data_IF_464131335590
#
_entry.id   IF_464131335590
#
_cell.length_a   1.000
_cell.length_b   1.000
_cell.length_c   1.000
_cell.angle_alpha   90.00
_cell.angle_beta   90.00
_cell.angle_gamma   90.00
#
_symmetry.space_group_name_H-M   'P 1'
#
loop_
_entity.id
_entity.type
_entity.pdbx_description
1 polymer ?
#
# COMPACT_ATOMS: atom_id res chain seq x y z
N UNK A 1 51.99 37.95 -0.28
CA UNK A 1 50.98 38.21 0.26
C UNK A 1 49.73 37.58 -0.13
N UNK A 2 49.60 38.29 -1.62
CA UNK A 2 48.24 37.73 -2.56
C UNK A 2 48.16 36.93 -3.39
N UNK A 3 49.19 35.89 -2.67
CA UNK A 3 49.33 34.64 -3.66
C UNK A 3 48.81 33.25 -2.98
N UNK A 4 48.16 33.30 -1.52
CA UNK A 4 47.67 32.65 -0.67
C UNK A 4 46.33 32.83 -0.54
N UNK A 5 45.87 33.44 -0.87
CA UNK A 5 44.21 34.73 -0.41
C UNK A 5 43.66 33.76 -1.97
N UNK A 6 44.06 33.68 -3.04
CA UNK A 6 43.51 33.24 -4.15
C UNK A 6 43.27 31.56 -4.40
N UNK A 7 44.20 30.68 -3.73
CA UNK A 7 44.15 29.41 -3.55
C UNK A 7 43.18 29.21 -2.39
N UNK A 8 42.65 30.00 -1.41
CA UNK A 8 41.55 29.17 -0.59
C UNK A 8 40.64 30.03 -0.70
N UNK A 9 40.26 31.42 -1.63
CA UNK A 9 38.79 31.70 -2.46
C UNK A 9 38.32 30.44 -3.71
N UNK A 10 39.75 30.06 -4.00
CA UNK A 10 39.43 28.66 -5.03
C UNK A 10 38.69 27.36 -4.42
N UNK A 11 39.64 27.45 -3.25
CA UNK A 11 39.05 26.24 -2.65
C UNK A 11 37.21 25.87 -2.08
N UNK A 12 37.61 27.36 -1.22
CA UNK A 12 36.09 28.08 -0.96
C UNK A 12 34.96 27.65 -1.70
N UNK A 13 35.17 28.31 -3.23
CA UNK A 13 34.21 27.92 -4.56
C UNK A 13 33.91 27.08 -4.59
N UNK A 14 35.31 25.72 -5.06
CA UNK A 14 34.90 24.34 -5.48
C UNK A 14 34.56 23.96 -4.10
N UNK A 15 33.99 23.84 -3.01
CA UNK A 15 33.19 23.38 -1.83
C UNK A 15 32.48 23.59 -2.12
N UNK A 16 31.93 24.84 -1.82
CA UNK A 16 30.68 25.38 -2.06
C UNK A 16 29.77 24.91 -3.14
N UNK A 17 30.08 24.79 -4.50
CA UNK A 17 30.22 24.45 -5.46
C UNK A 17 29.55 23.00 -5.53
N UNK A 18 30.67 22.15 -4.66
CA UNK A 18 30.42 20.66 -4.52
C UNK A 18 29.43 20.55 -3.54
N UNK A 19 28.79 21.41 -3.09
CA UNK A 19 27.90 21.34 -1.89
C UNK A 19 26.73 21.52 -2.27
N UNK A 20 26.74 22.29 -3.10
CA UNK A 20 25.33 23.01 -3.86
C UNK A 20 24.84 21.87 -4.66
N UNK A 21 25.71 21.04 -5.76
CA UNK A 21 25.86 20.47 -6.51
C UNK A 21 25.15 18.97 -5.63
N UNK A 22 25.72 18.76 -5.13
CA UNK A 22 25.13 17.35 -4.01
C UNK A 22 24.00 17.33 -4.00
N UNK A 23 23.54 18.93 -2.93
CA UNK A 23 22.51 19.37 -2.49
C UNK A 23 21.26 19.05 -3.34
N UNK A 24 21.31 19.90 -4.64
CA UNK A 24 20.75 19.94 -5.71
C UNK A 24 20.29 18.41 -6.67
N UNK A 25 21.50 17.57 -6.76
CA UNK A 25 21.41 16.17 -7.00
C UNK A 25 20.29 15.10 -6.13
N UNK A 26 20.55 15.34 -4.91
CA UNK A 26 19.69 14.82 -3.83
C UNK A 26 18.20 15.03 -3.97
N UNK A 27 18.31 16.85 -4.21
CA UNK A 27 16.69 17.13 -3.94
C UNK A 27 15.89 16.50 -5.50
N UNK A 28 16.95 16.31 -6.86
CA UNK A 28 16.05 15.99 -7.22
C UNK A 28 16.07 14.52 -7.59
N UNK A 29 16.71 13.77 -7.09
CA UNK A 29 16.38 12.45 -7.06
C UNK A 29 15.57 11.81 -5.98
N UNK A 30 15.24 13.21 -5.08
CA UNK A 30 14.03 12.58 -3.93
C UNK A 30 12.87 12.12 -4.26
N UNK A 31 12.23 12.51 -5.36
CA UNK A 31 11.19 12.12 -5.87
C UNK A 31 10.88 10.31 -6.49
N UNK A 32 11.98 10.04 -6.51
CA UNK A 32 12.34 8.62 -7.05
C UNK A 32 13.38 7.58 -6.27
N UNK A 33 13.58 7.73 -5.08
CA UNK A 33 14.25 7.41 -4.15
C UNK A 33 12.58 6.13 -3.35
N UNK A 34 12.18 6.31 -3.49
CA UNK A 34 10.87 5.30 -3.05
C UNK A 34 10.86 4.38 -4.19
N UNK A 35 10.51 4.82 -5.52
CA UNK A 35 10.70 3.64 -6.47
C UNK A 35 11.76 3.25 -6.66
N UNK A 36 13.36 3.79 -6.50
CA UNK A 36 14.26 2.86 -5.99
C UNK A 36 14.59 1.89 -4.99
N UNK A 37 14.20 2.13 -3.80
CA UNK A 37 13.74 1.23 -2.98
C UNK A 37 12.85 0.45 -2.72
N UNK A 38 11.56 0.40 -3.63
CA UNK A 38 10.95 -0.75 -4.05
C UNK A 38 11.77 -1.60 -5.21
N UNK A 39 12.37 -0.84 -6.48
CA UNK A 39 13.24 -1.68 -6.98
C UNK A 39 14.22 -2.66 -6.30
N UNK A 40 14.99 -2.31 -5.51
CA UNK A 40 15.63 -2.93 -4.41
C UNK A 40 15.18 -4.05 -4.01
N UNK A 41 13.89 -4.09 -3.41
CA UNK A 41 13.26 -4.83 -2.92
C UNK A 41 12.75 -6.14 -3.69
N UNK A 42 12.03 -5.48 -5.28
CA UNK A 42 11.61 -6.59 -6.12
C UNK A 42 12.65 -7.51 -6.43
N UNK A 43 13.78 -6.85 -6.49
CA UNK A 43 14.83 -7.42 -7.21
C UNK A 43 15.69 -8.22 -6.26
N UNK A 44 15.74 -8.29 -4.29
CA UNK A 44 15.84 -9.06 -3.16
C UNK A 44 15.04 -10.46 -3.24
N UNK A 45 13.99 -9.93 -3.75
CA UNK A 45 12.94 -10.96 -4.05
C UNK A 45 12.76 -12.28 -5.04
N UNK A 46 13.38 -11.36 -6.31
CA UNK A 46 13.14 -12.17 -7.11
C UNK A 46 14.81 -13.07 -7.45
N UNK A 47 15.73 -12.62 -6.38
CA UNK A 47 16.85 -12.86 -6.68
C UNK A 47 17.45 -13.97 -6.65
N UNK A 48 16.67 -15.37 -6.07
CA UNK A 48 16.18 -16.75 -6.05
C UNK A 48 16.30 -17.04 -7.45
N UNK A 49 14.98 -16.64 -8.20
CA UNK A 49 14.91 -16.87 -9.91
C UNK A 49 15.79 -16.28 -10.20
N UNK A 50 16.45 -15.29 -10.56
CA UNK A 50 17.54 -15.46 -11.08
C UNK A 50 18.91 -16.24 -10.99
N UNK A 51 19.21 -17.03 -10.00
CA UNK A 51 20.43 -17.28 -9.65
C UNK A 51 19.89 -19.10 -10.44
N UNK A 52 18.58 -18.93 -10.28
CA UNK A 52 18.16 -20.83 -10.75
C UNK A 52 17.95 -20.45 -12.38
N UNK A 53 17.61 -19.15 -12.93
CA UNK A 53 17.69 -19.04 -14.44
C UNK A 53 19.16 -18.40 -15.09
N UNK A 54 20.26 -17.80 -13.77
CA UNK A 54 21.90 -17.87 -14.73
C UNK A 54 22.47 -19.27 -14.17
N UNK A 55 21.66 -20.19 -14.43
CA UNK A 55 22.68 -21.46 -14.78
C UNK A 55 21.93 -22.11 -16.40
N UNK A 56 21.29 -21.31 -16.85
CA UNK A 56 20.95 -22.06 -18.35
C UNK A 56 21.79 -20.70 -18.82
N UNK A 57 20.94 -19.26 -18.53
CA UNK A 57 21.70 -18.15 -19.55
C UNK A 57 22.43 -17.43 -19.31
N UNK A 58 22.69 -16.55 -19.93
CA UNK A 58 23.27 -15.41 -19.68
C UNK A 58 23.13 -14.35 -18.49
N UNK A 59 23.65 -13.53 -17.70
CA UNK A 59 23.30 -12.55 -16.24
C UNK A 59 22.37 -11.62 -17.00
N UNK A 60 23.04 -11.57 -18.14
CA UNK A 60 21.70 -9.93 -18.54
C UNK A 60 20.31 -10.30 -19.33
N UNK A 61 20.48 -11.80 -19.62
CA UNK A 61 19.29 -12.17 -20.21
C UNK A 61 18.40 -12.78 -19.35
N UNK A 62 18.81 -13.27 -18.14
CA UNK A 62 17.89 -13.96 -16.59
C UNK A 62 17.46 -12.58 -16.31
N UNK A 63 18.52 -11.71 -15.47
CA UNK A 63 17.92 -10.05 -15.63
C UNK A 63 16.74 -9.62 -16.16
N UNK A 64 16.96 -9.66 -17.46
CA UNK A 64 15.60 -9.52 -18.48
C UNK A 64 14.52 -9.96 -17.99
N UNK A 65 14.83 -11.44 -18.34
CA UNK A 65 13.30 -12.38 -18.36
C UNK A 65 13.02 -11.63 -17.19
N UNK A 66 13.68 -11.41 -15.76
CA UNK A 66 12.63 -11.68 -14.54
C UNK A 66 12.53 -10.06 -14.66
N UNK A 67 12.97 -9.07 -15.00
CA UNK A 67 12.32 -7.57 -14.90
C UNK A 67 11.24 -7.73 -16.04
N UNK A 68 11.39 -8.58 -17.08
CA UNK A 68 10.14 -8.31 -18.22
C UNK A 68 9.01 -9.38 -17.09
N UNK A 69 8.98 -10.73 -16.87
CA UNK A 69 7.99 -11.21 -15.67
C UNK A 69 7.28 -10.16 -14.74
N UNK A 70 8.32 -9.77 -14.00
CA UNK A 70 7.82 -8.26 -13.17
C UNK A 70 6.68 -7.22 -13.89
N UNK A 71 7.21 -6.76 -14.63
CA UNK A 71 6.97 -5.82 -15.63
C UNK A 71 5.47 -6.05 -15.76
N UNK A 72 5.38 -7.19 -16.49
CA UNK A 72 3.92 -7.81 -16.61
C UNK A 72 3.23 -8.52 -15.91
N UNK A 73 3.75 -9.31 -14.88
CA UNK A 73 2.62 -10.07 -14.06
C UNK A 73 2.63 -8.83 -13.07
N UNK A 74 3.36 -8.12 -12.61
CA UNK A 74 2.99 -7.09 -11.12
C UNK A 74 2.59 -5.98 -11.55
N UNK A 75 3.75 -5.06 -12.21
CA UNK A 75 3.21 -3.92 -12.51
C UNK A 75 2.60 -3.62 -13.46
N UNK A 76 2.17 -4.35 -14.75
CA UNK A 76 1.02 -3.67 -15.78
C UNK A 76 -0.34 -4.28 -14.59
N UNK A 77 -0.64 -5.27 -14.42
CA UNK A 77 -1.83 -5.50 -13.80
C UNK A 77 -2.29 -4.52 -12.43
N UNK A 78 -0.86 -4.15 -11.81
CA UNK A 78 -1.30 -3.27 -10.65
C UNK A 78 -1.87 -2.01 -11.39
N UNK A 79 -1.14 -1.39 -12.68
CA UNK A 79 -1.34 -0.11 -12.84
C UNK A 79 -2.71 -0.42 -13.76
N UNK A 80 -3.03 -1.55 -14.62
CA UNK A 80 -4.37 -1.28 -14.86
C UNK A 80 -5.30 -1.34 -14.01
N UNK A 81 -5.09 -2.05 -12.94
CA UNK A 81 -6.60 -1.94 -11.80
C UNK A 81 -6.13 -0.52 -11.25
N UNK A 82 -5.38 0.38 -11.19
CA UNK A 82 -5.07 1.54 -10.65
C UNK A 82 -5.91 2.47 -11.44
N UNK A 83 -5.99 2.55 -12.54
CA UNK A 83 -6.03 3.07 -14.08
C UNK A 83 -8.06 2.83 -13.97
N UNK A 84 -8.51 1.52 -14.26
CA UNK A 84 -9.60 1.24 -14.41
C UNK A 84 -10.37 1.21 -13.11
N UNK A 85 -9.72 1.31 -11.63
CA UNK A 85 -10.32 1.54 -10.76
C UNK A 85 -10.94 3.03 -11.05
N UNK A 86 -9.55 4.11 -10.99
CA UNK A 86 -9.61 5.50 -10.73
C UNK A 86 -11.08 6.01 -12.00
N UNK A 87 -10.97 5.49 -13.02
CA UNK A 87 -12.11 5.44 -14.08
C UNK A 87 -13.69 4.88 -13.92
N UNK A 88 -13.39 3.72 -13.16
CA UNK A 88 -14.77 3.29 -12.92
C UNK A 88 -15.21 4.23 -11.39
N UNK A 89 -14.62 4.59 -10.83
CA UNK A 89 -15.04 5.42 -9.69
C UNK A 89 -15.11 6.89 -10.10
N UNK A 90 -14.75 7.55 -10.80
CA UNK A 90 -15.26 8.29 -11.63
C UNK A 90 -16.28 8.34 -12.39
N UNK A 91 -16.97 7.54 -13.09
CA UNK A 91 -18.01 6.87 -13.77
C UNK A 91 -19.35 6.79 -12.77
N UNK A 92 -18.68 5.86 -12.06
CA UNK A 92 -20.19 5.52 -11.17
C UNK A 92 -20.27 6.81 -10.15
N UNK A 93 -19.59 7.69 -9.72
CA UNK A 93 -19.56 9.03 -9.01
C UNK A 93 -20.43 9.95 -9.90
N UNK A 94 -20.46 10.37 -11.22
CA UNK A 94 -20.81 10.86 -12.26
C UNK A 94 -22.00 10.50 -12.64
N UNK A 95 -22.44 8.72 -12.35
CA UNK A 95 -23.94 8.81 -12.49
C UNK A 95 -24.36 8.54 -11.27
N UNK A 96 -24.02 8.29 -10.19
CA UNK A 96 -24.67 8.84 -9.36
C UNK A 96 -24.88 9.96 -8.93
N UNK A 97 -26.41 10.62 -9.84
CA UNK A 97 -27.18 12.17 -9.23
C UNK A 97 -27.72 11.02 -7.68
N UNK A 98 -26.65 12.08 -6.40
CA UNK A 98 -27.75 11.32 -4.70
C UNK A 98 -28.59 12.33 -5.58
N UNK A 99 -30.11 11.34 -5.50
CA UNK A 99 -31.67 12.49 -5.69
C UNK A 99 -31.38 13.02 -4.45
N UNK A 100 -31.49 14.36 -4.38
CA UNK A 100 -31.36 15.32 -3.29
C UNK A 100 -32.73 14.49 -2.14
N UNK A 101 -32.31 14.07 -0.96
CA UNK A 101 -33.22 13.46 -0.04
C UNK A 101 -33.11 12.37 0.51
N UNK A 102 -33.35 11.54 -1.22
CA UNK A 102 -34.29 10.16 -1.34
C UNK A 102 -33.44 8.81 -0.83
N UNK A 103 -32.22 8.52 -0.82
CA UNK A 103 -31.87 7.36 -0.77
C UNK A 103 -31.72 7.16 0.47
N UNK A 104 -31.52 7.96 1.25
CA UNK A 104 -31.60 7.19 2.94
C UNK A 104 -32.94 7.92 3.49
N UNK A 105 -34.30 8.40 2.74
CA UNK A 105 -35.41 8.65 2.77
C UNK A 105 -35.84 6.76 2.77
N UNK A 106 -35.34 6.59 1.56
CA UNK A 106 -35.81 4.80 0.93
C UNK A 106 -35.25 4.10 1.62
N UNK A 107 -34.20 4.56 2.43
CA UNK A 107 -33.38 3.72 3.69
C UNK A 107 -34.20 3.58 5.07
N UNK A 108 -34.77 4.60 5.36
CA UNK A 108 -35.44 4.97 6.64
C UNK A 108 -36.70 4.61 6.54
N UNK A 109 -37.32 4.40 5.49
CA UNK A 109 -38.53 4.24 5.02
C UNK A 109 -39.29 2.70 4.86
N UNK A 110 -37.99 1.87 4.70
CA UNK A 110 -37.72 0.83 4.67
C UNK A 110 -38.41 -0.18 6.33
N UNK A 111 -39.15 -1.15 5.78
CA UNK A 111 -39.58 -2.22 6.86
C UNK A 111 -38.31 -2.76 7.64
N UNK A 112 -37.79 -2.95 7.37
CA UNK A 112 -36.46 -3.73 8.21
C UNK A 112 -36.01 -2.28 8.83
N UNK A 113 -35.54 -1.22 8.44
CA UNK A 113 -35.10 0.00 9.40
C UNK A 113 -36.43 0.23 10.43
N UNK A 114 -37.43 0.85 10.00
CA UNK A 114 -38.32 0.95 10.81
C UNK A 114 -38.79 -0.18 12.14
N UNK A 115 -38.46 -1.48 12.27
CA UNK A 115 -38.24 -3.04 12.76
C UNK A 115 -37.57 -2.84 13.61
N UNK A 116 -36.57 -2.84 13.17
CA UNK A 116 -34.38 -2.64 14.05
C UNK A 116 -34.67 -1.83 15.20
N UNK A 117 -35.24 -0.53 14.58
CA UNK A 117 -35.59 1.03 15.44
C UNK A 117 -36.48 0.62 16.42
N UNK A 118 -37.63 -0.21 16.21
CA UNK A 118 -38.69 -0.02 17.32
C UNK A 118 -37.98 -0.80 18.27
N UNK A 119 -37.00 -1.81 17.95
CA UNK A 119 -36.35 -2.51 19.24
C UNK A 119 -35.15 -2.02 19.61
N UNK A 120 -34.16 -1.31 18.87
CA UNK A 120 -33.66 -0.54 19.55
C UNK A 120 -33.69 1.09 20.31
N UNK A 121 -34.64 1.75 20.01
CA UNK A 121 -35.06 2.62 20.69
C UNK A 121 -36.11 2.47 22.11
N UNK A 122 -36.17 0.81 22.31
CA UNK A 122 -36.55 0.54 23.47
C UNK A 122 -35.90 0.73 24.38
N UNK A 123 -34.11 0.76 23.73
CA UNK A 123 -33.32 0.17 25.14
C UNK A 123 -32.52 1.56 25.25
N UNK A 124 -32.04 2.40 24.22
CA UNK A 124 -31.27 3.97 23.94
C UNK A 124 -32.14 4.97 23.32
N UNK A 125 -32.26 5.65 24.30
CA UNK A 125 -33.09 7.06 23.63
C UNK A 125 -31.78 7.69 22.46
N UNK A 126 -32.20 7.04 20.88
CA UNK A 126 -31.45 8.00 20.17
C UNK A 126 -32.43 8.76 19.48
N UNK A 127 -31.79 10.38 18.82
CA UNK A 127 -32.52 11.51 18.41
C UNK A 127 -32.35 10.83 17.07
N UNK A 128 -33.15 10.15 16.29
CA UNK A 128 -33.22 9.55 15.11
C UNK A 128 -32.83 11.12 14.37
N UNK A 129 -33.69 12.09 13.85
CA UNK A 129 -33.49 13.33 13.42
C UNK A 129 -31.73 13.44 13.23
N UNK A 130 -31.06 13.34 14.63
CA UNK A 130 -29.81 13.46 14.26
C UNK A 130 -29.04 12.34 14.00
N UNK A 131 -29.47 11.37 14.29
CA UNK A 131 -28.41 10.18 13.51
C UNK A 131 -28.61 9.90 12.21
N UNK A 132 -29.90 10.62 11.47
CA UNK A 132 -29.96 10.21 10.27
C UNK A 132 -29.07 11.45 9.33
N UNK A 133 -29.37 12.89 9.93
CA UNK A 133 -28.68 14.19 9.71
C UNK A 133 -27.01 13.64 9.08
N UNK A 134 -26.41 13.09 10.48
CA UNK A 134 -25.24 13.00 10.54
C UNK A 134 -24.63 11.35 9.89
N UNK A 135 -25.64 10.93 9.60
CA UNK A 135 -24.87 9.75 8.63
C UNK A 135 -24.94 10.38 6.95
N UNK A 136 -25.75 11.04 6.69
CA UNK A 136 -26.02 11.88 5.24
C UNK A 136 -25.16 12.50 4.96
N UNK A 137 -24.17 13.36 6.57
CA UNK A 137 -23.24 14.16 6.23
C UNK A 137 -21.77 13.66 6.06
N UNK A 138 -21.76 11.99 6.91
CA UNK A 138 -20.92 11.41 6.88
C UNK A 138 -20.47 10.97 5.45
N UNK A 139 -21.73 10.48 4.79
CA UNK A 139 -21.98 9.95 3.54
C UNK A 139 -21.14 11.31 2.76
N UNK A 140 -21.88 12.13 2.61
CA UNK A 140 -21.29 13.24 2.02
C UNK A 140 -19.84 13.69 1.93
N UNK A 141 -19.26 13.40 2.81
CA UNK A 141 -17.81 13.77 2.92
C UNK A 141 -17.21 12.69 2.53
N UNK A 142 -17.37 11.34 2.34
CA UNK A 142 -16.94 9.98 1.80
C UNK A 142 -16.73 10.10 0.84
N UNK A 143 -17.98 10.84 0.03
CA UNK A 143 -18.32 10.27 -1.75
C UNK A 143 -17.57 11.78 -1.94
N UNK A 144 -17.75 12.67 -1.33
CA UNK A 144 -16.25 14.33 -1.79
C UNK A 144 -14.88 13.69 -1.88
N UNK A 145 -14.14 12.74 -0.48
CA UNK A 145 -13.30 12.06 -0.82
C UNK A 145 -12.63 11.51 -1.45
N UNK A 146 -13.48 10.74 -1.58
CA UNK A 146 -13.68 9.43 -2.88
C UNK A 146 -13.40 9.89 -4.70
N UNK A 147 -14.77 11.45 -4.39
CA UNK A 147 -14.34 11.94 -5.99
C UNK A 147 -12.99 12.79 -6.19
N UNK A 148 -12.32 13.32 -4.99
CA UNK A 148 -11.29 14.09 -4.87
C UNK A 148 -9.96 13.27 -5.45
N UNK A 149 -10.54 12.16 -4.38
CA UNK A 149 -9.11 10.67 -4.83
C UNK A 149 -8.98 10.31 -6.19
N UNK A 150 -10.48 10.09 -6.47
CA UNK A 150 -10.49 9.80 -8.11
C UNK A 150 -10.15 10.58 -9.33
N UNK A 151 -10.16 12.00 -8.88
CA UNK A 151 -9.53 12.87 -9.63
C UNK A 151 -8.22 13.02 -10.13
N UNK A 152 -7.62 12.74 -8.34
CA UNK A 152 -6.38 13.10 -7.83
C UNK A 152 -5.29 12.09 -8.44
N UNK A 153 -6.25 11.16 -8.29
CA UNK A 153 -5.47 9.46 -8.93
C UNK A 153 -5.11 9.66 -10.33
N UNK A 154 -6.27 10.50 -11.42
CA UNK A 154 -6.01 10.09 -12.64
C UNK A 154 -5.17 11.40 -13.13
N UNK A 155 -5.23 12.40 -12.17
CA UNK A 155 -4.35 13.66 -12.70
C UNK A 155 -2.74 12.65 -12.25
N UNK A 156 -2.23 12.22 -11.22
CA UNK A 156 -0.99 11.49 -10.99
C UNK A 156 -0.49 10.36 -11.66
N UNK A 157 -1.56 10.04 -12.95
CA UNK A 157 -0.96 9.12 -13.72
C UNK A 157 0.08 8.82 -14.26
N UNK A 158 0.51 10.30 -15.04
CA UNK A 158 2.21 10.36 -15.66
C UNK A 158 3.10 9.78 -14.62
N UNK A 159 2.94 10.89 -13.16
CA UNK A 159 3.80 10.38 -11.79
C UNK A 159 3.81 9.03 -12.30
N UNK A 160 2.66 8.49 -11.96
CA UNK A 160 2.74 7.07 -11.51
C UNK A 160 3.58 6.27 -12.35
N UNK A 161 3.11 6.09 -13.98
CA UNK A 161 3.87 5.55 -14.90
C UNK A 161 5.49 5.91 -14.93
N UNK A 162 6.15 6.94 -14.79
CA UNK A 162 7.33 7.21 -14.45
C UNK A 162 7.99 6.58 -13.33
N UNK A 163 7.63 6.44 -12.17
CA UNK A 163 7.69 6.12 -10.69
C UNK A 163 7.74 4.26 -11.21
N UNK A 164 6.62 3.59 -12.05
CA UNK A 164 6.98 2.60 -12.59
C UNK A 164 8.11 2.03 -13.20
N UNK A 165 8.01 2.95 -14.19
CA UNK A 165 9.26 2.74 -15.49
C UNK A 165 10.87 2.48 -14.56
N UNK A 166 10.79 3.94 -13.47
CA UNK A 166 12.33 3.54 -12.59
C UNK A 166 12.19 2.18 -12.07
N UNK A 167 11.04 2.32 -11.14
CA UNK A 167 11.28 0.18 -10.58
C UNK A 167 11.65 -0.40 -11.94
N UNK A 168 10.91 -0.54 -12.65
CA UNK A 168 11.26 -1.34 -13.51
C UNK A 168 12.87 -1.64 -13.83
N UNK A 169 13.32 0.36 -14.40
CA UNK A 169 15.17 -0.28 -14.28
C UNK A 169 16.18 -0.42 -13.15
N UNK A 170 15.79 0.10 -12.36
CA UNK A 170 15.92 -0.14 -10.95
C UNK A 170 16.01 -1.70 -10.19
N UNK A 171 14.66 -2.63 -10.42
CA UNK A 171 14.98 -4.24 -10.55
C UNK A 171 15.53 -4.55 -11.68
N UNK A 172 15.89 -4.44 -12.75
CA UNK A 172 16.83 -4.75 -13.93
C UNK A 172 18.42 -4.50 -13.26
N UNK A 173 18.63 -3.57 -12.63
CA UNK A 173 20.47 -3.34 -12.05
C UNK A 173 20.07 -3.87 -11.40
N UNK A 174 19.84 -3.58 -10.58
CA UNK A 174 19.85 -4.53 -8.83
C UNK A 174 20.02 -5.77 -9.13
N UNK A 175 19.47 -6.58 -9.99
CA UNK A 175 19.21 -8.00 -10.29
C UNK A 175 20.75 -8.27 -10.86
N UNK A 176 21.35 -7.41 -11.67
CA UNK A 176 22.60 -7.64 -12.49
C UNK A 176 23.67 -7.56 -11.77
N UNK A 177 23.77 -6.16 -11.09
CA UNK A 177 24.68 -5.87 -10.81
C UNK A 177 24.91 -5.41 -8.95
N UNK A 178 23.68 -5.88 -8.94
CA UNK A 178 23.54 -6.06 -6.99
C UNK A 178 24.26 -6.72 -5.98
N UNK A 179 25.57 -7.39 -6.38
CA UNK A 179 26.47 -7.58 -5.71
C UNK A 179 27.66 -7.57 -5.73
N UNK A 180 27.42 -6.26 -7.14
CA UNK A 180 29.01 -5.37 -7.19
C UNK A 180 28.85 -4.48 -6.53
N UNK A 181 27.50 -3.65 -6.48
CA UNK A 181 26.67 -3.00 -5.30
C UNK A 181 27.08 -3.20 -4.01
N UNK A 182 26.89 -3.94 -3.86
CA UNK A 182 26.98 -4.55 -2.07
C UNK A 182 28.29 -4.34 -1.83
N UNK A 183 29.31 -5.14 -2.69
CA UNK A 183 30.70 -5.02 -2.20
C UNK A 183 31.46 -3.65 -2.52
N UNK A 184 30.73 -2.64 -3.20
CA UNK A 184 31.27 -0.98 -3.09
C UNK A 184 30.63 -0.57 -1.61
N UNK A 185 29.22 -0.83 -1.64
CA UNK A 185 28.72 -0.38 -0.51
C UNK A 185 29.74 -0.79 1.24
N UNK A 186 30.31 -1.90 0.78
CA UNK A 186 30.90 -2.62 2.09
C UNK A 186 32.14 -1.74 1.63
N UNK A 187 32.89 -1.44 0.65
CA UNK A 187 34.01 -0.77 1.23
C UNK A 187 34.36 0.40 1.23
N UNK A 188 33.18 1.10 0.69
CA UNK A 188 32.61 2.41 1.39
C UNK A 188 32.16 2.58 3.10
N UNK A 189 31.29 1.65 3.59
CA UNK A 189 30.82 1.33 4.49
C UNK A 189 32.11 1.74 6.01
N UNK A 190 31.42 2.27 7.01
CA UNK A 190 32.63 2.59 8.41
C UNK A 190 33.18 1.20 8.79
N UNK A 191 31.99 0.23 8.89
CA UNK A 191 31.69 -1.00 9.51
C UNK A 191 32.69 -2.24 9.06
N UNK A 192 33.30 -3.27 9.83
CA UNK A 192 33.41 -4.50 9.35
C UNK A 192 32.72 -5.08 8.64
N UNK A 193 33.05 -6.03 7.76
CA UNK A 193 32.83 -6.59 6.40
C UNK A 193 31.57 -7.80 6.89
N UNK A 194 31.56 -8.41 8.38
CA UNK A 194 30.82 -9.19 8.46
C UNK A 194 29.86 -8.51 9.54
N UNK A 195 29.85 -7.56 9.94
CA UNK A 195 28.64 -6.57 10.34
C UNK A 195 27.85 -6.11 9.04
N UNK A 196 28.18 -5.88 8.13
CA UNK A 196 27.77 -5.40 6.86
C UNK A 196 26.88 -6.97 6.31
N UNK A 197 27.79 -8.20 6.38
CA UNK A 197 26.95 -8.87 5.72
C UNK A 197 26.00 -9.20 6.82
N UNK A 198 25.55 -9.41 7.87
CA UNK A 198 25.02 -9.72 8.90
C UNK A 198 23.37 -8.36 8.99
N UNK A 199 24.00 -7.24 8.24
CA UNK A 199 22.72 -6.17 8.55
C UNK A 199 22.05 -6.75 7.20
N UNK A 200 22.95 -6.29 5.71
CA UNK A 200 22.52 -7.17 4.45
C UNK A 200 21.02 -8.38 4.63
N UNK A 201 21.84 -9.63 5.61
CA UNK A 201 21.18 -10.78 5.68
C UNK A 201 19.66 -10.78 6.40
N UNK A 202 20.38 -9.46 7.54
CA UNK A 202 18.61 -8.88 8.34
C UNK A 202 17.55 -8.47 7.54
N UNK A 203 18.07 -7.22 6.57
CA UNK A 203 17.58 -6.45 6.04
C UNK A 203 16.56 -7.18 4.51
N UNK A 204 17.53 -8.45 4.29
CA UNK A 204 16.72 -9.05 3.23
C UNK A 204 15.62 -10.07 3.97
N UNK A 205 15.77 -10.37 4.94
CA UNK A 205 14.68 -11.37 5.30
C UNK A 205 13.89 -10.26 6.20
N UNK A 206 13.93 -8.98 6.44
CA UNK A 206 13.16 -8.78 6.61
C UNK A 206 12.01 -8.28 5.42
N UNK A 207 12.45 -8.05 4.29
CA UNK A 207 12.43 -7.38 3.48
C UNK A 207 11.45 -8.66 2.93
N UNK A 208 11.78 -9.97 2.77
CA UNK A 208 10.84 -11.24 2.49
C UNK A 208 9.73 -11.45 3.40
N UNK A 209 9.96 -10.88 4.60
CA UNK A 209 9.07 -11.56 5.87
C UNK A 209 7.97 -10.45 5.21
N UNK A 210 8.23 -9.02 5.26
CA UNK A 210 7.02 -8.10 4.76
C UNK A 210 6.86 -8.18 3.66
N UNK A 211 7.31 -8.44 3.07
CA UNK A 211 6.42 -8.89 1.28
C UNK A 211 6.10 -10.48 1.43
N UNK A 212 5.90 -11.46 1.86
CA UNK A 212 5.34 -12.58 1.91
C UNK A 212 3.94 -12.19 2.74
N UNK A 213 4.04 -11.17 3.78
CA UNK A 213 2.60 -11.28 4.45
C UNK A 213 1.94 -10.04 4.23
N UNK A 214 2.83 -9.23 3.23
CA UNK A 214 1.50 -8.31 1.98
C UNK A 214 0.84 -9.31 1.26
N UNK A 215 1.60 -9.82 0.33
CA UNK A 215 0.77 -11.00 -0.48
C UNK A 215 0.03 -12.06 0.09
N UNK A 216 0.29 -12.33 1.12
CA UNK A 216 -0.59 -13.38 1.92
C UNK A 216 -1.80 -12.45 2.54
N UNK A 217 -1.64 -11.44 2.65
CA UNK A 217 -2.91 -10.80 2.86
C UNK A 217 -3.80 -10.29 1.76
N UNK A 218 -2.79 -10.03 0.68
CA UNK A 218 -3.80 -9.33 -0.57
C UNK A 218 -4.96 -11.00 -1.17
N UNK A 219 -3.83 -11.78 -1.18
CA UNK A 219 -5.10 -12.88 -1.39
C UNK A 219 -5.88 -13.43 -0.68
N UNK A 220 -6.06 -13.35 0.68
CA UNK A 220 -6.91 -13.40 1.50
C UNK A 220 -7.98 -12.78 0.97
N UNK A 221 -7.47 -11.35 0.69
CA UNK A 221 -8.52 -10.07 0.45
C UNK A 221 -9.25 -10.38 -0.49
N UNK A 222 -8.65 -10.91 -1.82
CA UNK A 222 -9.13 -10.99 -2.85
C UNK A 222 -10.08 -12.09 -2.98
N UNK A 223 -10.14 -13.03 -1.95
CA UNK A 223 -10.65 -14.37 -1.80
C UNK A 223 -11.85 -14.17 -1.12
N UNK A 224 -11.64 -13.59 0.25
CA UNK A 224 -12.72 -12.27 0.55
C UNK A 224 -13.83 -11.74 -0.13
N UNK A 225 -13.01 -10.49 -0.59
CA UNK A 225 -14.42 -9.98 -1.59
C UNK A 225 -15.08 -10.79 -2.79
N UNK A 226 -13.59 -11.91 -3.04
CA UNK A 226 -14.93 -12.48 -4.33
C UNK A 226 -16.13 -13.34 -3.52
N UNK A 227 -15.78 -13.91 -2.93
CA UNK A 227 -16.97 -14.49 -1.60
C UNK A 227 -17.85 -13.67 -1.41
N UNK A 228 -18.08 -12.10 -0.72
CA UNK A 228 -18.80 -11.20 -0.59
C UNK A 228 -19.73 -10.93 -1.46
N UNK A 229 -18.90 -10.83 -2.69
CA UNK A 229 -19.45 -10.20 -3.81
C UNK A 229 -20.39 -11.26 -4.40
N UNK A 230 -19.92 -12.55 -4.51
CA UNK A 230 -20.59 -13.52 -5.02
C UNK A 230 -21.84 -14.07 -4.54
N UNK A 231 -21.85 -13.73 -2.60
CA UNK A 231 -23.16 -13.66 -1.98
C UNK A 231 -24.02 -12.82 -2.03
N UNK A 232 -23.41 -11.68 -2.47
CA UNK A 232 -24.40 -10.85 -2.10
C UNK A 232 -25.04 -9.82 -3.46
N UNK A 233 -24.93 -10.50 -4.77
CA UNK A 233 -25.20 -10.44 -5.95
C UNK A 233 -24.62 -9.35 -6.74
N UNK A 234 -23.37 -8.92 -6.39
CA UNK A 234 -22.99 -7.87 -7.03
C UNK A 234 -21.76 -8.70 -8.39
N UNK A 235 -22.24 -8.17 -9.07
CA UNK A 235 -21.73 -8.15 -10.87
C UNK A 235 -20.28 -8.21 -10.63
N UNK A 236 -20.00 -9.71 -11.28
CA UNK A 236 -18.73 -9.64 -11.95
C UNK A 236 -17.31 -10.22 -10.43
N UNK A 237 -18.17 -10.79 -9.51
CA UNK A 237 -17.40 -11.22 -8.37
C UNK A 237 -16.00 -11.69 -8.26
N UNK A 238 -15.37 -12.28 -9.40
CA UNK A 238 -14.44 -12.97 -9.69
C UNK A 238 -13.63 -11.64 -9.95
N UNK A 239 -13.80 -10.65 -11.25
CA UNK A 239 -13.34 -9.76 -11.55
C UNK A 239 -12.46 -8.78 -10.46
N UNK A 240 -14.12 -8.52 -9.20
CA UNK A 240 -13.30 -7.49 -7.96
C UNK A 240 -12.67 -8.24 -7.18
N UNK A 241 -12.63 -9.77 -6.80
CA UNK A 241 -11.84 -10.54 -6.15
C UNK A 241 -10.46 -10.72 -6.72
N UNK A 242 -10.28 -10.36 -8.14
CA UNK A 242 -9.11 -10.40 -8.68
C UNK A 242 -8.17 -8.82 -8.44
N UNK A 243 -9.27 -7.94 -8.95
CA UNK A 243 -9.00 -6.49 -8.48
C UNK A 243 -8.04 -6.12 -7.30
N UNK A 244 -9.07 -6.88 -6.20
CA UNK A 244 -8.41 -6.62 -4.90
C UNK A 244 -7.11 -6.94 -4.36
N UNK A 245 -6.81 -8.27 -5.23
CA UNK A 245 -5.14 -8.75 -5.00
C UNK A 245 -4.43 -7.28 -5.19
N UNK A 246 -4.26 -6.84 -6.58
CA UNK A 246 -3.94 -5.78 -6.58
C UNK A 246 -3.72 -4.26 -5.76
N UNK A 247 -5.08 -4.20 -6.14
CA UNK A 247 -5.34 -2.58 -5.06
C UNK A 247 -4.87 -3.08 -3.91
N UNK A 248 -5.06 -3.91 -3.40
CA UNK A 248 -4.41 -4.94 -1.83
C UNK A 248 -2.92 -4.48 -1.67
N UNK A 249 -2.15 -4.29 -2.35
CA UNK A 249 -1.05 -3.98 -2.87
C UNK A 249 -0.40 -2.25 -2.46
N UNK A 250 -1.56 -1.74 -2.38
CA UNK A 250 -1.75 -0.20 -2.90
C UNK A 250 -1.41 0.29 -1.25
N UNK A 251 -0.32 0.47 -0.39
CA UNK A 251 -0.48 1.07 0.92
C UNK A 251 -1.79 2.28 0.63
N UNK A 252 -2.33 2.67 2.32
CA UNK A 252 -2.92 3.43 2.59
C UNK A 252 -4.94 3.29 1.84
N UNK A 253 -4.76 2.91 0.37
CA UNK A 253 -5.97 3.06 0.04
C UNK A 253 -6.42 1.22 -0.23
N UNK A 254 -5.77 0.42 -0.29
CA UNK A 254 -5.95 -0.77 0.20
C UNK A 254 -7.28 -1.48 -0.60
N UNK A 255 -8.09 -2.29 -0.66
CA UNK A 255 -9.45 -3.07 -1.31
C UNK A 255 -10.78 -2.08 -0.78
N UNK A 256 -10.66 -1.19 0.48
CA UNK A 256 -11.73 -0.35 0.33
C UNK A 256 -12.17 0.39 -0.64
N UNK A 257 -11.89 1.03 -2.16
CA UNK A 257 -12.38 1.57 -2.73
C UNK A 257 -13.39 0.36 -3.58
N UNK A 258 -12.98 -0.81 -3.24
CA UNK A 258 -13.75 -1.83 -4.28
C UNK A 258 -15.02 -1.95 -3.55
N UNK A 259 -14.75 -2.47 -1.85
CA UNK A 259 -15.99 -2.74 -0.90
C UNK A 259 -17.03 -1.52 -0.73
N UNK A 260 -16.86 -0.23 -0.94
CA UNK A 260 -17.47 0.63 -0.99
C UNK A 260 -18.69 0.81 -2.13
N UNK A 261 -17.26 0.68 -3.59
CA UNK A 261 -18.35 0.65 -4.70
C UNK A 261 -19.24 -0.27 -4.66
N UNK A 262 -19.07 -1.67 -3.90
CA UNK A 262 -20.38 -2.52 -4.01
C UNK A 262 -21.48 -2.29 -2.81
N UNK A 263 -20.84 -1.72 -1.69
CA UNK A 263 -21.86 -1.38 -0.99
C UNK A 263 -23.06 -0.46 -1.55
N UNK A 264 -22.77 0.90 -2.63
CA UNK A 264 -23.01 1.60 -3.22
C UNK A 264 -23.86 1.02 -4.27
N UNK A 265 -23.40 0.40 -5.62
CA UNK A 265 -24.17 -0.55 -6.00
C UNK A 265 -25.31 -1.33 -5.99
N UNK A 266 -25.33 -1.60 -4.34
CA UNK A 266 -26.40 -2.51 -3.93
C UNK A 266 -27.41 -1.25 -3.00
N UNK A 267 -26.78 -0.45 -2.55
CA UNK A 267 -27.71 0.52 -1.79
C UNK A 267 -28.45 0.75 -3.47
N UNK A 268 -27.99 1.54 -4.46
CA UNK A 268 -29.07 1.66 -5.39
C UNK A 268 -29.89 1.18 -6.11
N UNK A 269 -29.20 -0.20 -6.08
CA UNK A 269 -30.62 -1.06 -6.76
C UNK A 269 -30.95 -1.65 -5.77
N UNK A 270 -31.62 -0.95 -4.24
CA UNK A 270 -32.74 -1.00 -3.63
C UNK A 270 -32.23 -2.20 -2.65
N UNK A 271 -31.57 -2.90 -2.69
CA UNK A 271 -31.11 -4.61 -1.76
C UNK A 271 -30.11 -4.15 -0.89
N UNK A 272 -30.81 -3.56 0.41
CA UNK A 272 -30.22 -3.52 1.69
C UNK A 272 -29.66 -4.08 2.59
N UNK A 273 -30.05 -5.45 2.38
CA UNK A 273 -29.99 -6.79 3.35
C UNK A 273 -28.76 -6.99 3.29
N UNK A 274 -28.63 -6.75 1.23
CA UNK A 274 -27.29 -7.51 0.90
C UNK A 274 -25.84 -6.65 1.07
N UNK A 275 -26.35 -4.92 1.21
CA UNK A 275 -26.06 -3.61 1.65
C UNK A 275 -25.08 -3.95 2.82
N UNK A 276 -26.15 -4.32 3.87
CA UNK A 276 -25.31 -4.21 5.40
C UNK A 276 -24.89 -5.96 5.34
N UNK A 277 -24.97 -6.96 4.62
CA UNK A 277 -24.36 -8.05 4.38
C UNK A 277 -22.73 -7.93 4.07
N UNK A 278 -22.84 -6.92 3.03
CA UNK A 278 -21.22 -6.62 2.45
C UNK A 278 -20.54 -5.31 3.42
N UNK A 279 -21.20 -4.49 4.34
CA UNK A 279 -20.85 -3.84 5.37
C UNK A 279 -20.06 -4.81 6.32
N UNK A 280 -20.63 -5.75 6.69
CA UNK A 280 -20.00 -6.63 7.57
C UNK A 280 -18.81 -7.89 6.49
N UNK A 281 -18.93 -7.99 5.56
CA UNK A 281 -17.83 -8.66 4.74
C UNK A 281 -16.60 -7.18 4.48
N UNK A 282 -16.94 -6.11 4.13
CA UNK A 282 -15.59 -5.33 4.36
C UNK A 282 -15.35 -4.94 5.87
N UNK A 283 -15.83 -5.32 6.91
CA UNK A 283 -14.99 -5.01 8.02
C UNK A 283 -14.28 -6.12 8.10
N UNK A 284 -14.76 -7.94 8.09
CA UNK A 284 -14.20 -8.92 7.54
C UNK A 284 -12.83 -8.66 6.56
N UNK A 285 -13.36 -8.22 5.79
CA UNK A 285 -11.72 -7.76 5.06
C UNK A 285 -10.71 -7.12 5.47
N UNK A 286 -10.97 -5.54 6.13
CA UNK A 286 -10.26 -5.06 6.74
C UNK A 286 -9.31 -5.62 8.14
N UNK A 287 -10.41 -6.41 8.85
CA UNK A 287 -9.89 -7.37 9.73
C UNK A 287 -8.87 -8.25 9.45
N UNK A 288 -8.73 -8.73 8.45
CA UNK A 288 -7.90 -10.28 7.66
C UNK A 288 -6.72 -9.40 7.46
N UNK A 289 -6.39 -8.16 6.91
CA UNK A 289 -5.18 -7.76 6.88
C UNK A 289 -4.71 -7.14 8.49
N UNK A 290 -5.14 -6.78 9.02
CA UNK A 290 -4.88 -6.63 10.56
C UNK A 290 -4.07 -8.03 10.95
N UNK A 291 -4.70 -8.95 10.72
CA UNK A 291 -4.39 -10.13 11.64
C UNK A 291 -3.45 -10.81 10.54
N UNK A 292 -3.55 -11.27 9.36
CA UNK A 292 -2.84 -12.04 8.66
C UNK A 292 -1.12 -11.55 8.54
N UNK A 293 -1.06 -10.09 8.51
CA UNK A 293 0.63 -9.59 8.21
C UNK A 293 1.19 -10.06 9.51
N UNK A 294 0.34 -9.96 10.79
CA UNK A 294 1.31 -10.32 12.37
C UNK A 294 1.44 -11.81 12.20
N UNK A 295 0.88 -12.62 11.90
CA UNK A 295 0.77 -14.01 11.90
C UNK A 295 1.89 -14.48 10.55
N UNK A 296 2.22 -13.78 9.72
CA UNK A 296 2.89 -14.20 8.54
C UNK A 296 4.21 -13.54 9.12
N UNK A 297 4.47 -12.60 9.81
CA UNK A 297 5.65 -11.63 10.15
C UNK A 297 6.18 -12.71 11.16
N UNK A 298 5.38 -13.14 12.19
CA UNK A 298 5.85 -13.66 13.54
C UNK A 298 6.16 -15.14 13.08
N UNK A 299 5.96 -15.48 12.15
CA UNK A 299 6.52 -17.32 11.29
C UNK A 299 8.15 -16.79 11.03
N UNK A 300 8.36 -15.87 9.98
CA UNK A 300 9.90 -15.13 9.69
C UNK A 300 10.24 -14.29 10.54
N UNK A 301 10.14 -13.95 11.71
CA UNK A 301 11.04 -12.70 12.00
C UNK A 301 11.41 -13.14 13.45
N UNK A 302 12.87 -13.96 14.14
CA UNK A 302 13.73 -13.35 14.41
C UNK A 302 14.21 -11.88 14.65
N UNK A 303 13.01 -11.40 15.22
CA UNK A 303 13.30 -9.59 14.81
C UNK A 303 14.39 -9.45 16.18
N UNK A 304 15.58 -9.19 15.37
CA UNK A 304 16.86 -8.71 15.74
C UNK A 304 16.52 -7.41 16.55
N UNK A 305 16.88 -7.37 18.25
CA UNK A 305 16.73 -6.47 18.91
C UNK A 305 17.19 -5.38 18.39
N UNK A 306 17.53 -5.02 17.77
CA UNK A 306 18.23 -3.35 17.16
C UNK A 306 16.61 -2.78 16.48
N UNK A 307 15.83 -3.30 16.53
CA UNK A 307 14.73 -2.56 15.43
C UNK A 307 13.62 -2.92 16.64
N UNK A 308 13.76 -3.21 18.23
CA UNK A 308 12.34 -3.09 19.22
C UNK A 308 13.35 -2.00 20.36
N UNK A 309 13.86 -1.15 19.87
CA UNK A 309 14.11 -0.21 21.20
C UNK A 309 13.00 0.57 21.33
N UNK A 310 11.81 0.87 20.69
CA UNK A 310 10.80 1.68 21.31
C UNK A 310 9.68 0.84 21.88
N UNK A 311 9.45 -0.32 21.81
CA UNK A 311 8.29 -1.42 22.69
C UNK A 311 8.86 -1.99 23.99
N UNK A 312 9.95 -2.18 23.90
CA UNK A 312 10.50 -2.66 24.97
C UNK A 312 10.57 -1.40 26.16
N UNK A 313 11.31 -0.82 25.93
CA UNK A 313 11.54 0.32 27.06
C UNK A 313 10.10 1.14 27.31
N UNK A 314 8.85 1.25 26.53
CA UNK A 314 7.58 1.53 27.11
C UNK A 314 6.72 0.02 28.09
N UNK A 315 6.87 -0.82 27.54
CA UNK A 315 6.41 -2.20 28.71
C UNK A 315 7.89 -2.32 29.55
N UNK A 316 8.77 -2.65 29.50
CA UNK A 316 9.57 -2.36 30.83
C UNK A 316 9.44 -1.52 31.91
N UNK A 317 9.27 -0.42 31.77
CA UNK A 317 8.55 0.63 32.49
C UNK A 317 7.04 0.36 33.62
N UNK A 318 6.61 -0.02 32.26
CA UNK A 318 5.03 -0.36 32.84
C UNK A 318 5.37 -1.95 34.11
N UNK A 319 6.11 -2.83 33.41
CA UNK A 319 6.67 -3.72 34.56
C UNK A 319 7.24 -3.36 35.97
N UNK A 320 8.11 -2.31 35.85
CA UNK A 320 8.92 -2.04 37.12
C UNK A 320 7.77 -0.92 37.77
N UNK A 321 6.94 -0.26 37.76
CA UNK A 321 5.92 -0.13 38.30
C UNK A 321 4.79 -0.78 38.90
N UNK A 322 4.45 -2.25 38.39
CA UNK A 322 3.36 -2.94 38.97
C UNK A 322 4.25 -4.10 40.07
N UNK A 323 5.26 -3.67 40.10
CA UNK A 323 6.32 -4.49 40.65
C UNK A 323 6.58 -4.08 42.32
N UNK A 324 6.08 -2.89 42.62
CA UNK A 324 6.57 -1.95 43.59
C UNK A 324 5.66 -1.88 44.49
N UNK A 325 4.62 -2.41 44.25
CA UNK A 325 3.14 -2.21 45.38
C UNK A 325 3.29 -3.74 46.09
#
# INVERSE_FOLDING_TARGET
MAMGDNVRWRAVLQLTLGVTLTFLFFYMMSPFVLALLIGAIIAILCYPAFTYLNRWFIPILSSLIITCAVALGVMLPSVAAFVIGAYQISNTLKGVHLPEGNIFAQFTESAMWKTGLTHVSRYVPIDFEWAQQYALSTVGIVLDKISLFAGTAISSLPGFLLAAMVVIVSVFFFILDGERLLKFLGGVSPLPLNKSLELYQSFERSCRGVVSAMLASCVAQGVLVFFFFLVTGVPHPFLWGFASLFMGMVPVVGVAPITIGGIIFLGATQQWMMAVLLVIGAIAVAAADNVIRPLVMNGQAEMHPLLAPVSYTHLRAHETKANLV
#
